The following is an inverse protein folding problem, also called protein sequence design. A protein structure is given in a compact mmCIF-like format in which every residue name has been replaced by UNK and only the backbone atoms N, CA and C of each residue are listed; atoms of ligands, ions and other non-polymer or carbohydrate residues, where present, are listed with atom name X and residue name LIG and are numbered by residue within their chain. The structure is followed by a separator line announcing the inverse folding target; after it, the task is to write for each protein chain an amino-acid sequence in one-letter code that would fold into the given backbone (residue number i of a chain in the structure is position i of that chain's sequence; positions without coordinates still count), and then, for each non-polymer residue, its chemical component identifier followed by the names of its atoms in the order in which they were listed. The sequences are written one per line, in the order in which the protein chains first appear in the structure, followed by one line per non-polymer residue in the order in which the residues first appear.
data_IF_337887032981
#
_entry.id   IF_337887032981
#
_cell.length_a   1.000
_cell.length_b   1.000
_cell.length_c   1.000
_cell.angle_alpha   90.00
_cell.angle_beta   90.00
_cell.angle_gamma   90.00
#
_symmetry.space_group_name_H-M   'P 1'
#
loop_
_entity.id
_entity.type
_entity.pdbx_description
1 polymer ?
#
# COMPACT_ATOMS: atom_id res chain seq x y z
N UNK A 1 47.86 -14.84 32.17
CA UNK A 1 47.01 -15.37 31.33
C UNK A 1 45.93 -14.57 32.41
N UNK A 2 45.56 -13.33 30.99
CA UNK A 2 44.54 -12.29 31.17
C UNK A 2 43.28 -13.09 30.30
N UNK A 3 42.38 -13.24 31.84
CA UNK A 3 40.86 -13.48 31.37
C UNK A 3 40.25 -12.53 31.15
N UNK A 4 39.64 -11.94 30.13
CA UNK A 4 38.61 -10.79 30.32
C UNK A 4 37.00 -11.63 30.43
N UNK A 5 36.50 -10.88 31.46
CA UNK A 5 35.17 -11.36 31.97
C UNK A 5 34.36 -11.28 30.45
N UNK A 6 33.60 -12.33 29.71
CA UNK A 6 32.45 -11.82 29.10
C UNK A 6 31.10 -10.48 29.30
N UNK A 7 31.25 -9.54 28.37
CA UNK A 7 30.91 -8.15 28.23
C UNK A 7 29.04 -8.90 27.76
N UNK A 8 28.34 -8.01 29.01
CA UNK A 8 26.59 -8.56 28.07
C UNK A 8 26.70 -7.95 26.63
N UNK A 9 26.26 -9.13 25.95
CA UNK A 9 26.11 -9.02 24.98
C UNK A 9 24.41 -8.39 24.42
N UNK A 10 24.57 -7.13 23.94
CA UNK A 10 22.98 -6.35 24.47
C UNK A 10 23.21 -6.75 22.47
N UNK A 11 22.06 -7.91 22.45
CA UNK A 11 21.59 -7.97 21.27
C UNK A 11 20.09 -7.08 20.94
N UNK A 12 20.69 -5.75 20.08
CA UNK A 12 19.23 -5.20 19.44
C UNK A 12 17.98 -5.97 19.27
N UNK A 13 16.69 -5.47 19.12
CA UNK A 13 14.99 -6.49 19.21
C UNK A 13 15.31 -6.63 17.98
N UNK A 14 15.04 -7.81 17.58
CA UNK A 14 15.26 -7.77 15.97
C UNK A 14 14.07 -7.34 15.49
N UNK A 15 13.89 -7.05 14.08
CA UNK A 15 12.75 -6.01 13.38
C UNK A 15 11.83 -7.40 13.31
N UNK A 16 10.72 -7.18 13.53
CA UNK A 16 9.35 -8.25 13.31
C UNK A 16 9.57 -8.73 12.00
N UNK A 17 9.75 -9.69 11.97
CA UNK A 17 9.04 -10.66 10.41
C UNK A 17 7.70 -10.49 10.32
N UNK A 18 7.97 -10.40 9.31
CA UNK A 18 6.23 -9.42 8.62
C UNK A 18 6.02 -10.87 7.23
N UNK A 19 5.12 -11.34 7.56
CA UNK A 19 4.61 -12.61 6.64
C UNK A 19 2.77 -12.65 5.60
N UNK A 20 2.72 -11.48 6.08
CA UNK A 20 1.45 -10.29 5.49
C UNK A 20 1.15 -8.79 5.91
N UNK A 21 0.57 -8.76 4.87
CA UNK A 21 -0.33 -7.22 4.85
C UNK A 21 -1.32 -7.42 4.28
N UNK A 22 -2.39 -6.71 4.53
CA UNK A 22 -3.97 -6.45 4.37
C UNK A 22 -3.92 -5.19 4.59
N UNK A 23 -4.19 -4.40 3.51
CA UNK A 23 -4.90 -3.33 4.05
C UNK A 23 -5.98 -2.53 2.26
N UNK A 24 -7.04 -1.54 3.02
CA UNK A 24 -8.07 -1.33 1.95
C UNK A 24 -8.00 0.12 1.58
N UNK A 25 -8.08 0.00 0.41
CA UNK A 25 -7.91 1.78 -0.67
C UNK A 25 -8.78 1.99 -1.39
N UNK A 26 -9.40 3.37 -0.65
CA UNK A 26 -9.99 3.89 -1.40
C UNK A 26 -9.77 4.42 -3.28
N UNK A 27 -10.30 4.13 -4.16
CA UNK A 27 -10.33 4.26 -5.09
C UNK A 27 -10.71 5.86 -5.78
N UNK A 28 -10.00 5.83 -6.55
CA UNK A 28 -10.08 7.55 -7.14
C UNK A 28 -9.53 7.70 -8.38
N UNK A 29 -10.26 8.69 -9.23
CA UNK A 29 -9.27 9.13 -10.59
C UNK A 29 -9.04 10.38 -10.55
N UNK A 30 -7.47 11.05 -10.06
CA UNK A 30 -7.36 11.75 -9.78
C UNK A 30 -6.82 12.42 -11.42
N UNK A 31 -6.82 13.72 -11.30
CA UNK A 31 -6.50 14.46 -12.38
C UNK A 31 -4.63 14.41 -12.47
N UNK A 32 -4.69 13.95 -13.91
CA UNK A 32 -2.95 13.36 -13.99
C UNK A 32 -2.54 14.39 -15.36
N UNK A 33 -1.47 14.90 -15.51
CA UNK A 33 -0.75 15.23 -16.60
C UNK A 33 -0.12 13.77 -17.08
N UNK A 34 0.15 14.48 -18.76
CA UNK A 34 0.56 13.32 -19.78
C UNK A 34 2.09 12.84 -19.78
N UNK A 35 2.87 13.49 -18.81
CA UNK A 35 4.24 12.79 -18.04
C UNK A 35 4.12 12.46 -17.27
N UNK A 36 3.32 12.37 -16.01
CA UNK A 36 3.09 12.26 -14.44
C UNK A 36 1.99 11.00 -14.49
N UNK A 37 2.25 10.81 -12.76
CA UNK A 37 1.49 9.72 -12.30
C UNK A 37 1.00 9.76 -11.31
N UNK A 38 -0.36 8.88 -10.92
CA UNK A 38 -0.41 9.51 -9.16
C UNK A 38 -1.32 7.64 -9.40
N UNK A 39 -0.63 7.20 -8.01
CA UNK A 39 -1.42 6.10 -7.28
C UNK A 39 -1.53 6.15 -6.05
N UNK A 40 -2.72 4.46 -5.47
CA UNK A 40 -2.67 4.27 -3.98
C UNK A 40 -1.91 3.13 -4.02
N UNK A 41 -0.87 2.39 -2.95
CA UNK A 41 -0.59 1.26 -3.21
C UNK A 41 -0.63 0.91 -1.43
N UNK A 42 -0.40 -0.90 -1.27
CA UNK A 42 0.42 -0.99 -0.07
C UNK A 42 1.31 -1.56 -0.81
N UNK A 43 2.36 -1.71 0.03
CA UNK A 43 3.83 -1.95 0.14
C UNK A 43 4.31 -2.71 1.57
N UNK A 44 4.96 -4.49 0.48
CA UNK A 44 6.06 -5.49 1.33
C UNK A 44 7.61 -5.38 1.09
N UNK A 45 8.05 -4.61 2.15
CA UNK A 45 9.02 -4.32 2.12
C UNK A 45 10.12 -5.49 2.38
N UNK A 46 11.75 -5.88 2.00
CA UNK A 46 12.55 -6.19 2.42
C UNK A 46 13.70 -5.66 1.59
N UNK A 47 14.42 -5.17 2.71
CA UNK A 47 15.71 -4.07 1.37
C UNK A 47 17.11 -5.09 0.75
N UNK A 48 17.06 -5.38 -0.67
CA UNK A 48 16.61 -4.00 -1.48
C UNK A 48 15.06 -4.34 -2.68
N UNK A 49 14.36 -5.81 -1.63
CA UNK A 49 13.19 -6.25 -2.37
C UNK A 49 12.10 -5.70 -1.85
N UNK A 50 11.08 -5.02 -2.78
CA UNK A 50 9.55 -5.02 -2.70
C UNK A 50 8.60 -5.02 -2.95
N UNK A 51 7.48 -5.04 -3.02
CA UNK A 51 6.13 -5.58 -4.24
C UNK A 51 4.97 -4.27 -3.51
N UNK A 52 4.29 -3.88 -4.24
CA UNK A 52 3.55 -3.13 -4.22
C UNK A 52 2.13 -2.94 -5.14
N UNK A 53 1.44 -3.07 -4.33
CA UNK A 53 -0.09 -3.09 -5.02
C UNK A 53 -1.23 -2.56 -4.99
N UNK A 54 -1.93 -2.10 -5.67
CA UNK A 54 -2.89 -0.92 -5.36
C UNK A 54 -3.62 -0.73 -7.16
N UNK A 55 -3.95 0.75 -7.15
CA UNK A 55 -4.58 1.75 -8.29
C UNK A 55 -3.70 2.65 -8.42
N UNK A 56 -3.64 2.85 -9.99
CA UNK A 56 -2.89 4.06 -10.92
C UNK A 56 -3.52 4.55 -11.95
N UNK A 57 -3.11 6.24 -12.05
CA UNK A 57 -3.57 6.73 -12.89
C UNK A 57 -2.06 7.23 -13.63
N UNK A 58 -1.83 6.22 -14.93
CA UNK A 58 -0.31 6.17 -15.23
C UNK A 58 -0.60 6.62 -17.00
N UNK A 59 -0.54 7.90 -17.45
CA UNK A 59 -0.83 8.18 -18.95
C UNK A 59 0.62 7.88 -20.00
N UNK A 60 1.67 7.66 -18.90
CA UNK A 60 3.20 7.55 -19.33
C UNK A 60 3.20 5.76 -19.90
N UNK A 61 2.70 5.39 -18.92
CA UNK A 61 2.40 3.86 -19.17
C UNK A 61 1.44 3.39 -20.37
N UNK A 62 0.07 3.70 -20.30
CA UNK A 62 -1.05 3.35 -20.81
C UNK A 62 -1.15 4.30 -21.97
N UNK A 63 -0.32 5.55 -22.24
CA UNK A 63 -0.25 5.67 -24.01
C UNK A 63 -1.43 7.04 -23.35
N UNK A 64 -1.38 7.62 -22.44
CA UNK A 64 -2.38 8.47 -22.35
C UNK A 64 -3.48 8.07 -22.32
N UNK A 65 -3.61 7.28 -21.68
CA UNK A 65 -5.15 6.82 -20.84
C UNK A 65 -5.44 7.55 -19.62
N UNK A 66 -6.37 7.54 -18.87
CA UNK A 66 -6.53 8.84 -17.45
C UNK A 66 -7.47 8.09 -16.98
N UNK A 67 -7.53 6.55 -17.14
CA UNK A 67 -8.43 5.96 -16.37
C UNK A 67 -7.66 4.85 -15.60
N UNK A 68 -8.41 5.54 -13.91
CA UNK A 68 -7.26 4.56 -12.74
C UNK A 68 -7.87 3.09 -13.00
N UNK A 69 -6.90 2.02 -13.23
CA UNK A 69 -6.30 1.02 -13.11
C UNK A 69 -5.83 0.14 -11.83
N UNK A 70 -6.23 -1.06 -11.80
CA UNK A 70 -5.09 -1.34 -11.03
C UNK A 70 -3.63 -2.04 -11.29
N UNK A 71 -2.73 -2.06 -10.52
CA UNK A 71 -1.53 -2.37 -10.89
C UNK A 71 -0.86 -3.10 -9.83
N UNK A 72 0.44 -3.52 -10.21
CA UNK A 72 1.34 -4.02 -9.15
C UNK A 72 2.64 -3.59 -9.50
N UNK A 73 3.50 -3.57 -8.99
CA UNK A 73 5.50 -2.95 -9.00
C UNK A 73 6.07 -4.24 -8.26
N UNK A 74 7.09 -4.53 -8.50
CA UNK A 74 7.88 -5.36 -7.95
C UNK A 74 9.04 -4.94 -8.49
N UNK A 75 10.20 -5.16 -7.11
CA UNK A 75 11.33 -4.40 -7.13
C UNK A 75 12.44 -5.61 -6.46
N UNK A 76 13.42 -6.30 -7.33
CA UNK A 76 14.29 -7.42 -6.76
C UNK A 76 15.88 -6.71 -7.03
N UNK A 77 16.64 -7.47 -6.15
CA UNK A 77 18.34 -7.13 -6.40
C UNK A 77 18.75 -6.74 -7.57
N UNK A 78 17.98 -7.58 -8.74
CA UNK A 78 18.21 -7.76 -10.14
C UNK A 78 17.54 -7.06 -10.91
N UNK A 79 16.32 -6.49 -10.87
CA UNK A 79 15.65 -5.95 -11.83
C UNK A 79 14.33 -5.59 -11.52
N UNK A 80 13.47 -4.88 -11.98
CA UNK A 80 12.17 -3.72 -11.77
C UNK A 80 10.97 -4.31 -12.83
N UNK A 81 10.00 -4.30 -12.16
CA UNK A 81 8.94 -4.78 -12.75
C UNK A 81 7.54 -4.14 -13.03
N UNK A 82 6.99 -4.00 -14.12
CA UNK A 82 5.53 -3.16 -13.97
C UNK A 82 4.43 -4.33 -13.95
N UNK A 83 3.30 -4.44 -14.11
CA UNK A 83 2.32 -5.57 -14.39
C UNK A 83 3.14 -6.82 -14.22
N UNK A 84 2.52 -7.24 -15.45
CA UNK A 84 3.16 -8.32 -16.28
C UNK A 84 3.97 -8.13 -17.48
N UNK A 85 4.57 -7.19 -17.49
CA UNK A 85 5.95 -6.98 -18.38
C UNK A 85 6.78 -7.33 -17.94
N UNK A 86 7.34 -8.68 -16.49
CA UNK A 86 8.44 -9.10 -16.57
C UNK A 86 8.04 -10.69 -16.43
N UNK A 87 9.23 -11.68 -16.10
CA UNK A 87 8.31 -13.23 -16.69
C UNK A 87 8.60 -13.14 -15.20
N UNK A 88 8.66 -12.40 -14.22
CA UNK A 88 9.11 -12.95 -12.47
C UNK A 88 7.53 -12.92 -11.89
N UNK A 89 6.45 -12.72 -12.80
CA UNK A 89 5.23 -12.92 -11.37
C UNK A 89 4.37 -13.73 -12.52
N UNK A 90 3.65 -14.79 -11.71
CA UNK A 90 2.41 -15.87 -12.51
C UNK A 90 1.19 -15.79 -12.08
N UNK A 91 0.36 -15.66 -13.10
CA UNK A 91 -0.91 -15.25 -13.12
C UNK A 91 -1.93 -16.68 -13.21
N UNK A 92 -2.54 -16.77 -12.04
CA UNK A 92 -3.10 -17.83 -11.58
C UNK A 92 -4.37 -18.10 -12.03
N UNK A 93 -5.09 -16.42 -12.25
CA UNK A 93 -6.29 -16.10 -12.49
C UNK A 93 -6.37 -15.10 -13.50
N UNK A 94 -6.57 -15.97 -14.41
CA UNK A 94 -6.44 -15.31 -15.81
C UNK A 94 -8.00 -14.12 -16.17
N UNK A 95 -8.92 -14.51 -15.27
CA UNK A 95 -10.64 -13.86 -15.16
C UNK A 95 -10.31 -12.47 -14.85
N UNK A 96 -9.35 -11.83 -13.53
CA UNK A 96 -9.25 -10.97 -13.07
C UNK A 96 -7.59 -10.29 -13.36
N UNK A 97 -7.55 -9.44 -14.69
CA UNK A 97 -6.35 -9.02 -15.25
C UNK A 97 -6.08 -7.85 -13.68
N UNK A 98 -4.25 -7.90 -13.88
CA UNK A 98 -4.06 -7.05 -12.86
C UNK A 98 -4.27 -5.21 -13.45
N UNK A 99 -4.02 -5.27 -14.81
CA UNK A 99 -4.29 -3.49 -15.16
C UNK A 99 -5.71 -3.78 -15.90
N UNK A 100 -6.84 -3.79 -14.57
CA UNK A 100 -8.35 -3.62 -15.08
C UNK A 100 -8.58 -2.60 -14.52
N UNK A 101 -9.65 -1.86 -15.30
CA UNK A 101 -10.01 -0.95 -15.01
C UNK A 101 -11.19 -0.89 -13.66
N UNK A 102 -10.55 0.45 -12.96
CA UNK A 102 -11.49 0.52 -11.82
C UNK A 102 -12.45 2.00 -12.06
N UNK A 103 -13.35 1.30 -12.40
CA UNK A 103 -14.36 2.52 -12.55
C UNK A 103 -15.46 2.56 -10.93
N UNK A 104 -14.80 3.51 -10.41
CA UNK A 104 -15.49 4.26 -8.97
C UNK A 104 -17.18 3.74 -9.27
N UNK A 105 -17.23 2.70 -8.54
CA UNK A 105 -18.82 2.06 -8.13
C UNK A 105 -19.03 3.39 -7.89
N UNK A 106 -20.61 4.33 -8.14
CA UNK A 106 -21.36 5.15 -7.45
C UNK A 106 -22.41 4.07 -7.25
N UNK A 107 -21.86 3.45 -6.18
CA UNK A 107 -22.93 1.95 -5.73
C UNK A 107 -23.89 3.37 -4.10
N UNK A 108 -24.79 2.85 -3.97
CA UNK A 108 -25.79 3.56 -3.03
C UNK A 108 -25.30 2.80 -1.64
N UNK A 109 -24.38 2.12 -1.19
CA UNK A 109 -24.02 2.03 -0.07
C UNK A 109 -22.67 2.20 0.48
N UNK A 110 -22.46 3.63 0.61
CA UNK A 110 -21.30 4.05 1.59
C UNK A 110 -20.48 5.06 0.50
N UNK A 111 -20.15 6.27 1.15
CA UNK A 111 -19.58 7.12 0.21
C UNK A 111 -18.24 6.91 -0.12
N UNK A 112 -17.72 5.78 -0.37
CA UNK A 112 -16.40 5.73 -1.25
C UNK A 112 -16.75 4.24 -2.07
N UNK A 113 -16.03 4.15 -3.17
CA UNK A 113 -15.74 2.76 -3.98
C UNK A 113 -14.55 2.22 -3.51
N UNK A 114 -13.83 1.06 -2.71
CA UNK A 114 -12.99 0.86 -1.64
C UNK A 114 -12.07 -0.63 -2.97
N UNK A 115 -11.12 -1.31 -2.39
CA UNK A 115 -10.98 -2.26 -2.85
C UNK A 115 -9.80 -2.78 -1.80
N UNK A 116 -9.93 -3.99 -1.33
CA UNK A 116 -8.63 -4.62 -0.17
C UNK A 116 -7.68 -5.32 -1.01
N UNK A 117 -6.80 -5.27 -0.26
CA UNK A 117 -5.68 -6.04 -1.14
C UNK A 117 -4.71 -6.55 -0.06
N UNK A 118 -4.27 -7.65 -0.19
CA UNK A 118 -3.39 -8.78 0.61
C UNK A 118 -2.09 -9.19 0.04
N UNK A 119 -1.76 -8.95 0.52
CA UNK A 119 0.04 -9.45 0.06
C UNK A 119 0.35 -10.68 1.03
N UNK A 120 1.19 -11.70 1.08
CA UNK A 120 0.82 -12.92 1.79
C UNK A 120 2.30 -14.07 1.80
N UNK A 121 2.76 -14.45 2.59
CA UNK A 121 3.78 -15.69 2.26
C UNK A 121 3.38 -16.92 2.07
N UNK A 122 2.95 -17.83 1.60
CA UNK A 122 3.40 -19.06 1.90
C UNK A 122 4.79 -19.58 2.57
N UNK A 123 4.34 -20.04 3.90
CA UNK A 123 5.45 -20.79 4.75
C UNK A 123 6.31 -21.94 4.28
N UNK A 124 5.51 -22.63 3.31
CA UNK A 124 5.98 -24.16 2.99
C UNK A 124 6.82 -24.14 1.35
N UNK A 125 6.20 -22.83 1.10
CA UNK A 125 7.13 -23.28 -0.83
C UNK A 125 7.89 -21.74 -0.86
N UNK A 126 7.56 -20.75 0.19
CA UNK A 126 8.09 -19.11 0.22
C UNK A 126 7.89 -18.29 -0.84
N UNK A 127 6.53 -18.10 -1.56
CA UNK A 127 6.17 -17.74 -2.74
C UNK A 127 5.17 -16.50 -2.00
N UNK A 128 5.49 -15.06 -2.62
CA UNK A 128 4.62 -14.44 -1.94
C UNK A 128 2.83 -14.42 -3.09
N UNK A 129 1.71 -14.19 -2.42
CA UNK A 129 0.44 -14.30 -3.29
C UNK A 129 0.11 -12.73 -3.17
N UNK A 130 -0.64 -12.69 -3.91
CA UNK A 130 -1.61 -11.73 -4.40
C UNK A 130 -3.28 -12.17 -4.16
N UNK A 131 -4.17 -11.43 -3.44
CA UNK A 131 -5.60 -11.57 -3.25
C UNK A 131 -5.98 -10.36 -3.32
N UNK A 132 -7.13 -10.28 -3.87
CA UNK A 132 -7.70 -8.88 -4.46
C UNK A 132 -9.20 -9.03 -3.80
N UNK A 133 -9.82 -8.21 -3.10
CA UNK A 133 -11.13 -8.27 -2.27
C UNK A 133 -11.56 -9.23 -1.94
N UNK A 134 -12.60 -9.46 -1.49
CA UNK A 134 -13.52 -10.66 -0.48
C UNK A 134 -13.32 -12.32 -0.88
N UNK A 135 -13.04 -12.56 -2.23
CA UNK A 135 -13.15 -13.85 -2.40
C UNK A 135 -11.57 -14.64 -2.19
N UNK A 136 -11.95 -15.87 -1.82
CA UNK A 136 -11.15 -16.71 -0.84
C UNK A 136 -9.70 -17.34 -2.29
N UNK A 137 -9.90 -17.09 -3.30
CA UNK A 137 -9.10 -17.52 -4.52
C UNK A 137 -7.54 -16.57 -4.71
N UNK A 138 -6.51 -17.02 -4.21
CA UNK A 138 -5.51 -16.24 -4.41
C UNK A 138 -5.40 -15.88 -6.14
N UNK A 139 -5.11 -14.40 -6.67
CA UNK A 139 -5.21 -14.03 -8.13
C UNK A 139 -3.78 -14.75 -8.45
N UNK A 140 -2.71 -14.49 -8.14
CA UNK A 140 -1.38 -14.40 -8.82
C UNK A 140 -0.61 -14.66 -7.69
N UNK A 141 1.01 -14.86 -8.08
CA UNK A 141 1.96 -15.10 -7.13
C UNK A 141 3.62 -14.55 -7.36
N UNK A 142 4.43 -14.37 -7.28
CA UNK A 142 5.70 -14.19 -6.92
C UNK A 142 6.56 -15.31 -6.43
N UNK A 143 7.06 -16.36 -7.37
CA UNK A 143 7.95 -17.22 -6.59
C UNK A 143 9.07 -16.52 -5.53
N UNK A 144 9.50 -17.16 -4.64
CA UNK A 144 10.31 -16.84 -3.22
C UNK A 144 11.93 -16.57 -3.89
N UNK A 145 11.81 -17.39 -5.29
CA UNK A 145 13.44 -17.45 -5.67
C UNK A 145 13.60 -16.20 -6.16
N UNK A 146 12.56 -15.31 -6.81
CA UNK A 146 13.60 -13.99 -8.08
C UNK A 146 13.70 -12.82 -6.64
N UNK A 147 13.38 -13.23 -5.18
CA UNK A 147 13.66 -12.02 -4.14
C UNK A 147 14.97 -13.09 -3.62
N UNK A 148 15.53 -11.38 -2.93
CA UNK A 148 16.81 -11.66 -1.87
C UNK A 148 16.32 -12.07 -0.53
N UNK A 149 16.09 -10.77 -0.17
CA UNK A 149 16.26 -10.73 1.39
C UNK A 149 13.94 -10.88 1.32
N UNK A 150 13.54 -10.70 0.41
CA UNK A 150 12.00 -11.07 0.91
C UNK A 150 11.53 -12.51 0.51
N UNK A 151 12.51 -13.31 0.09
CA UNK A 151 12.29 -14.54 -0.42
C UNK A 151 11.98 -15.98 1.79
N UNK A 152 12.36 -14.71 2.13
CA UNK A 152 12.28 -14.93 3.53
C UNK A 152 11.32 -14.35 4.67
N UNK A 153 10.85 -13.48 4.35
CA UNK A 153 9.83 -12.94 5.43
C UNK A 153 10.10 -11.19 4.69
N UNK A 154 9.18 -10.14 4.65
CA UNK A 154 8.90 -8.63 5.00
C UNK A 154 9.63 -8.20 6.30
N UNK A 155 10.03 -6.80 6.00
CA UNK A 155 10.98 -6.35 7.55
C UNK A 155 10.05 -5.10 7.65
N UNK A 156 9.28 -4.33 6.57
CA UNK A 156 7.91 -2.89 6.75
C UNK A 156 6.98 -3.25 5.77
N UNK A 157 5.94 -2.24 6.08
CA UNK A 157 4.81 -2.17 5.68
C UNK A 157 5.11 -0.77 5.11
N UNK A 158 4.28 -0.07 4.34
CA UNK A 158 3.72 1.08 3.78
C UNK A 158 2.63 0.87 3.00
N UNK A 159 1.61 2.05 3.34
CA UNK A 159 0.70 2.18 2.35
C UNK A 159 -0.04 3.65 2.48
N UNK A 160 -0.34 3.94 1.69
CA UNK A 160 -0.24 5.80 0.73
C UNK A 160 -0.61 5.39 -0.36
N UNK A 161 0.10 7.34 -0.62
CA UNK A 161 -0.53 7.26 -2.20
C UNK A 161 1.14 7.59 -2.75
N UNK A 162 1.65 7.53 -3.72
CA UNK A 162 2.69 8.34 -4.44
C UNK A 162 2.21 8.80 -5.70
N UNK A 163 3.09 10.18 -6.31
CA UNK A 163 2.97 11.03 -7.34
C UNK A 163 4.13 11.12 -7.80
N UNK A 164 4.58 10.83 -9.12
CA UNK A 164 5.84 11.48 -10.05
C UNK A 164 4.81 12.71 -10.71
N UNK A 165 5.65 13.89 -10.79
CA UNK A 165 5.30 15.03 -11.79
C UNK A 165 6.44 15.48 -11.70
N UNK A 166 6.50 16.66 -13.21
CA UNK A 166 7.68 17.15 -13.83
C UNK A 166 8.16 18.21 -13.28
N UNK A 167 9.58 17.89 -13.16
CA UNK A 167 9.74 19.04 -12.05
C UNK A 167 10.17 20.22 -12.30
N UNK A 168 9.72 20.42 -14.02
CA UNK A 168 9.21 21.76 -14.18
C UNK A 168 7.93 22.44 -14.08
N UNK A 169 7.08 21.44 -13.72
CA UNK A 169 5.20 22.20 -13.39
C UNK A 169 5.14 21.63 -11.84
N UNK A 170 5.54 21.42 -10.98
CA UNK A 170 5.33 21.25 -9.77
C UNK A 170 4.24 21.69 -9.56
N UNK A 171 3.16 21.33 -9.11
CA UNK A 171 1.97 21.28 -8.60
C UNK A 171 0.96 21.24 -9.47
N UNK A 172 1.55 19.92 -10.48
CA UNK A 172 -0.07 19.78 -11.47
C UNK A 172 -1.02 18.82 -11.33
N UNK A 173 -0.01 17.49 -11.38
CA UNK A 173 -0.76 15.96 -10.42
C UNK A 173 -1.41 16.05 -9.71
N UNK A 174 -2.73 15.86 -9.25
CA UNK A 174 -3.57 15.35 -7.93
C UNK A 174 -3.20 14.05 -7.51
N UNK A 175 -2.89 13.97 -5.61
CA UNK A 175 -2.92 12.69 -5.36
C UNK A 175 -4.17 12.19 -4.71
N UNK A 176 -4.83 10.85 -4.20
CA UNK A 176 -5.89 10.49 -3.78
C UNK A 176 -7.20 11.47 -4.61
N UNK A 177 -8.16 11.70 -4.00
CA UNK A 177 -9.12 12.62 -4.24
C UNK A 177 -8.93 13.82 -4.42
N UNK A 178 -7.50 14.38 -4.66
CA UNK A 178 -7.16 15.52 -4.61
C UNK A 178 -7.20 16.93 -3.36
N UNK A 179 -7.87 16.16 -2.70
CA UNK A 179 -7.93 17.15 -1.36
C UNK A 179 -6.61 16.50 -0.01
N UNK A 180 -6.06 17.57 0.03
CA UNK A 180 -5.05 17.75 1.84
C UNK A 180 -5.85 17.14 2.43
N UNK A 181 -5.17 16.07 3.73
CA UNK A 181 -6.07 15.49 4.61
C UNK A 181 -6.74 16.70 5.27
N UNK A 182 -7.79 16.24 5.44
CA UNK A 182 -8.70 17.26 6.56
C UNK A 182 -9.77 16.64 7.50
N UNK A 183 -10.61 17.35 8.55
CA UNK A 183 -11.50 16.96 9.15
C UNK A 183 -13.16 16.38 8.12
N UNK A 184 -13.19 16.43 6.98
CA UNK A 184 -14.09 16.36 6.11
C UNK A 184 -13.90 15.06 5.62
N UNK A 185 -14.66 13.93 5.92
CA UNK A 185 -14.61 12.46 5.59
C UNK A 185 -14.83 12.58 4.82
N UNK A 186 -15.87 13.17 3.72
CA UNK A 186 -16.11 12.98 2.08
C UNK A 186 -15.38 12.91 1.24
N UNK A 187 -14.51 13.75 1.50
CA UNK A 187 -13.04 14.49 0.60
C UNK A 187 -12.19 13.72 0.79
N UNK A 188 -11.91 12.56 1.73
CA UNK A 188 -10.38 11.81 1.97
C UNK A 188 -10.38 11.01 1.52
N UNK A 189 -9.09 10.41 1.04
CA UNK A 189 -8.44 9.46 0.44
C UNK A 189 -8.02 8.86 1.80
N UNK A 190 -8.55 6.64 1.56
CA UNK A 190 -7.80 6.28 2.65
C UNK A 190 -7.09 5.39 2.44
N UNK A 191 -6.36 4.90 3.25
CA UNK A 191 -5.72 3.47 3.40
C UNK A 191 -5.75 2.97 5.38
N UNK A 192 -6.75 1.73 5.57
CA UNK A 192 -6.91 1.32 6.11
C UNK A 192 -7.53 0.12 6.11
N UNK A 193 -7.69 -0.25 7.70
CA UNK A 193 -8.29 -1.96 8.27
C UNK A 193 -6.41 -3.01 8.16
N UNK A 194 -5.23 -2.11 8.31
CA UNK A 194 -3.95 -2.85 8.49
C UNK A 194 -4.46 -4.08 9.29
N UNK A 195 -4.03 -5.35 8.77
CA UNK A 195 -3.46 -6.48 9.33
C UNK A 195 -1.98 -7.32 8.96
N UNK A 196 -1.14 -6.94 10.11
CA UNK A 196 0.26 -7.60 10.00
C UNK A 196 0.44 -8.54 10.68
N UNK A 197 0.52 -10.02 10.07
CA UNK A 197 0.87 -11.29 10.13
C UNK A 197 2.51 -11.66 10.85
N UNK A 198 3.11 -11.65 11.94
CA UNK A 198 4.61 -12.15 11.69
C UNK A 198 4.41 -13.69 11.74
N UNK A 199 5.68 -14.30 11.53
CA UNK A 199 6.50 -15.90 11.88
C UNK A 199 5.72 -16.51 12.51
N UNK A 200 5.31 -16.35 13.53
CA UNK A 200 4.60 -16.86 14.56
C UNK A 200 3.16 -17.16 14.30
N UNK A 201 2.69 -16.82 13.51
CA UNK A 201 0.95 -16.55 12.86
C UNK A 201 0.41 -15.88 13.62
N UNK A 202 0.98 -14.72 14.34
CA UNK A 202 0.12 -13.52 15.49
C UNK A 202 -0.01 -12.45 14.44
N UNK A 203 -1.05 -11.97 14.64
CA UNK A 203 -1.61 -10.78 14.41
C UNK A 203 -0.41 -9.64 15.26
N UNK A 204 0.01 -8.73 14.21
CA UNK A 204 0.87 -8.10 14.93
C UNK A 204 0.16 -6.54 15.54
N UNK A 205 -0.19 -6.11 16.15
CA UNK A 205 -0.82 -5.04 16.80
C UNK A 205 0.32 -3.51 16.28
N UNK A 206 0.04 -2.98 15.48
CA UNK A 206 0.75 -1.48 14.45
C UNK A 206 0.62 -0.80 15.58
N UNK A 207 1.85 0.16 16.02
CA UNK A 207 1.89 0.66 17.19
C UNK A 207 2.90 1.87 16.73
N UNK A 208 4.00 1.47 16.31
CA UNK A 208 5.15 2.07 15.60
C UNK A 208 5.16 2.71 14.27
N UNK A 209 4.35 3.56 14.23
CA UNK A 209 3.73 3.96 12.49
C UNK A 209 4.16 5.62 12.35
N UNK A 210 4.74 5.93 10.98
CA UNK A 210 5.70 7.17 10.99
C UNK A 210 4.58 7.36 9.39
N UNK A 211 4.29 8.59 9.69
CA UNK A 211 3.20 9.75 8.51
C UNK A 211 5.08 10.51 7.90
N UNK A 212 4.95 9.81 6.24
CA UNK A 212 5.55 10.73 5.75
C UNK A 212 5.53 11.51 5.11
N UNK A 213 6.19 12.28 4.24
CA UNK A 213 5.69 13.31 3.38
C UNK A 213 7.12 13.58 2.56
N UNK A 214 7.03 13.25 1.46
CA UNK A 214 8.63 14.14 0.55
C UNK A 214 8.11 16.05 0.74
N UNK A 215 6.89 16.11 0.50
CA UNK A 215 6.28 17.72 -0.23
C UNK A 215 5.29 17.36 0.68
N UNK A 216 5.11 17.90 1.98
CA UNK A 216 4.22 18.52 2.70
C UNK A 216 3.71 19.41 2.50
N UNK A 217 3.56 20.39 1.22
CA UNK A 217 3.21 22.12 0.65
C UNK A 217 2.02 21.25 0.02
N UNK A 218 2.47 20.35 -0.96
CA UNK A 218 1.56 19.55 -1.80
C UNK A 218 0.49 18.46 -1.54
N UNK A 219 0.93 17.57 -0.73
CA UNK A 219 0.80 16.39 -0.61
C UNK A 219 0.67 16.10 1.29
N UNK A 220 -0.42 15.52 1.69
CA UNK A 220 -0.74 15.42 3.04
C UNK A 220 -0.51 14.21 3.37
N UNK A 221 -0.25 13.93 4.45
CA UNK A 221 -0.56 12.63 4.78
C UNK A 221 -0.62 12.76 6.79
N UNK A 222 -1.64 12.06 6.81
CA UNK A 222 -1.90 11.49 8.30
C UNK A 222 -2.71 10.25 8.97
N UNK A 223 -1.60 10.02 9.92
CA UNK A 223 -1.97 8.71 10.26
C UNK A 223 -2.92 8.89 11.62
N UNK A 224 -4.49 8.20 11.91
CA UNK A 224 -5.06 8.33 12.59
C UNK A 224 -5.58 7.03 13.26
N UNK A 225 -5.24 6.81 14.82
CA UNK A 225 -5.70 5.86 15.66
C UNK A 225 -6.94 5.67 16.02
N UNK A 226 -7.80 5.10 15.47
CA UNK A 226 -9.22 4.88 15.87
C UNK A 226 -9.59 3.70 16.61
N UNK A 227 -10.37 3.65 17.61
CA UNK A 227 -10.57 2.58 18.62
C UNK A 227 -12.17 1.60 17.55
N UNK A 228 -11.75 0.66 16.94
CA UNK A 228 -12.55 -0.44 16.62
C UNK A 228 -13.36 -0.98 17.81
N UNK A 229 -15.01 -0.64 17.41
CA UNK A 229 -15.97 -0.60 18.14
C UNK A 229 -16.52 -2.60 17.60
N UNK A 230 -16.29 -2.92 18.45
CA UNK A 230 -16.78 -4.97 18.29
C UNK A 230 -17.78 -4.57 18.93
N UNK A 231 -18.82 -5.29 18.12
CA UNK A 231 -20.59 -5.71 18.69
C UNK A 231 -20.87 -5.91 19.94
N UNK A 232 -19.83 -6.52 20.48
CA UNK A 232 -20.33 -7.20 21.40
C UNK A 232 -19.39 -7.24 23.10
N UNK A 233 -20.02 -6.89 23.82
CA UNK A 233 -19.93 -6.40 25.31
C UNK A 233 -18.55 -7.09 26.11
N UNK A 234 -17.59 -7.45 25.75
CA UNK A 234 -16.30 -7.93 26.37
C UNK A 234 -15.05 -7.06 26.02
N UNK A 235 -15.08 -5.87 25.86
CA UNK A 235 -14.46 -4.84 25.29
C UNK A 235 -13.17 -4.95 25.41
N UNK A 236 -12.43 -6.29 24.72
CA UNK A 236 -10.74 -5.62 24.33
C UNK A 236 -10.82 -4.46 23.34
N UNK A 237 -10.57 -2.99 23.53
CA UNK A 237 -10.80 -1.56 22.58
C UNK A 237 -9.32 -1.89 21.66
N UNK A 238 -9.76 -2.64 20.72
CA UNK A 238 -8.82 -2.86 19.72
C UNK A 238 -8.24 -0.96 19.10
N UNK A 239 -7.35 -0.60 18.28
CA UNK A 239 -6.93 0.19 17.64
C UNK A 239 -6.89 -0.29 16.11
N UNK A 240 -7.33 0.58 15.08
CA UNK A 240 -6.76 0.50 13.64
C UNK A 240 -6.15 1.76 13.50
N UNK A 241 -5.31 1.86 12.47
CA UNK A 241 -3.93 3.06 11.92
C UNK A 241 -5.96 3.30 10.95
N UNK A 242 -5.76 4.35 10.50
CA UNK A 242 -6.30 5.47 9.22
C UNK A 242 -5.88 6.28 8.86
N UNK A 243 -4.41 5.75 7.58
CA UNK A 243 -3.84 6.46 7.00
C UNK A 243 -4.76 7.16 5.98
N UNK A 244 -4.40 8.89 6.26
CA UNK A 244 -5.78 9.40 5.47
C UNK A 244 -4.31 10.40 4.70
N UNK A 245 -4.79 10.27 3.16
CA UNK A 245 -3.60 11.40 1.96
C UNK A 245 -3.74 12.00 1.16
N UNK A 246 -3.64 12.37 0.39
CA UNK A 246 -3.97 13.24 -0.84
C UNK A 246 -3.07 14.70 -1.01
N UNK A 247 -4.10 15.30 -2.07
CA UNK A 247 -3.21 16.53 -2.52
C UNK A 247 -3.50 17.22 -3.86
N UNK A 248 -3.46 18.06 -3.99
CA UNK A 248 -3.51 19.42 -4.94
C UNK A 248 -4.51 19.26 -6.05
N UNK A 249 -5.74 19.65 -5.36
CA UNK A 249 -6.68 19.95 -6.26
C UNK A 249 -6.51 21.80 -6.10
N UNK A 250 -5.85 22.22 -7.07
CA UNK A 250 -6.11 23.84 -7.40
C UNK A 250 -7.42 24.49 -7.45
N UNK A 251 -7.88 24.11 -6.38
CA UNK A 251 -9.32 25.42 -5.45
C UNK A 251 -9.25 26.17 -4.77
N UNK A 252 -9.00 27.77 -4.46
CA UNK A 252 -8.66 28.33 -3.53
C UNK A 252 -10.88 28.44 -3.35
N UNK A 253 -10.82 26.82 -2.57
CA UNK A 253 -12.39 26.83 -2.14
C UNK A 253 -12.45 27.53 -0.97
N UNK A 254 -12.42 29.13 -1.10
CA UNK A 254 -12.82 29.90 0.18
C UNK A 254 -14.19 29.40 0.83
N UNK A 255 -14.49 28.20 1.33
CA UNK A 255 -15.33 28.08 2.17
C UNK A 255 -16.21 29.63 3.36
N UNK A 256 -16.42 30.74 2.56
CA UNK A 256 -17.33 31.22 3.00
C UNK A 256 -18.24 30.79 3.94
#
# INVERSE_FOLDING_TARGET
MHRRPPLPEFRPPSTPKIMSDQANLTIHNPSVFSYEYSSAEITMKNDPDYIQVGWTVNPIYYKGDLTTRMFIYTETARESCYNVDCPGFVLVRSDIPVDSVLTPFYEPRGPFSNVDFFIFQDTTIQNWWLKIGHDEEPIEFWPGQIFTSLSKSGSHVECGGEVYHDPATPGSTQMGSGFMPSKHVATNSYCYSFVIVNEDVKVVLVRDTEAYSDNGDWYGIEDKIVPKHGGDTNIVIEFEHIVIYGGRQNYSLSYE
#
